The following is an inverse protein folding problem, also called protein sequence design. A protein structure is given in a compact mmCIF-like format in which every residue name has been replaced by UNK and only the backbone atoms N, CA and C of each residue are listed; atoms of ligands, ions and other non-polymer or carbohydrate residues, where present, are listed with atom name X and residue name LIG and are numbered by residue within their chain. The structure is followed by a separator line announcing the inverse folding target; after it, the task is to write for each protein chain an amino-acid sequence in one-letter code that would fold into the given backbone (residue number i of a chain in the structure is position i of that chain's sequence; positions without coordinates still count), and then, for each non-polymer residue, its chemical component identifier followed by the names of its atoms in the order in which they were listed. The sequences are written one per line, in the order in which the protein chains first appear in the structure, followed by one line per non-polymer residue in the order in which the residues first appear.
data_IF_224313433606
#
_entry.id   IF_224313433606
#
_cell.length_a   1.000
_cell.length_b   1.000
_cell.length_c   1.000
_cell.angle_alpha   90.00
_cell.angle_beta   90.00
_cell.angle_gamma   90.00
#
_symmetry.space_group_name_H-M   'P 1'
#
loop_
_entity.id
_entity.type
_entity.pdbx_description
1 polymer ?
#
# COMPACT_ATOMS: atom_id res chain seq x y z
N UNK A 1 -16.55 -19.49 -0.35
CA UNK A 1 -16.70 -19.08 0.95
C UNK A 1 -15.27 -18.79 1.64
N UNK A 2 -15.15 -17.42 2.28
CA UNK A 2 -13.83 -17.29 3.12
C UNK A 2 -13.69 -18.66 4.07
N UNK A 3 -12.16 -19.23 3.62
CA UNK A 3 -11.74 -20.14 4.92
C UNK A 3 -11.14 -19.54 5.96
N UNK A 4 -11.19 -18.85 6.41
CA UNK A 4 -10.25 -17.62 7.42
C UNK A 4 -11.68 -16.26 7.69
N UNK A 5 -11.91 -16.18 9.24
CA UNK A 5 -12.32 -15.03 9.64
C UNK A 5 -11.41 -14.03 9.92
N UNK A 6 -11.05 -12.96 10.24
CA UNK A 6 -10.00 -12.15 10.90
C UNK A 6 -10.51 -11.36 12.37
N UNK A 7 -9.81 -11.54 12.89
CA UNK A 7 -9.83 -11.26 14.78
C UNK A 7 -10.04 -9.41 14.23
N UNK A 8 -10.82 -9.01 14.95
CA UNK A 8 -11.66 -7.85 14.81
C UNK A 8 -10.63 -6.77 14.91
N UNK A 9 -9.49 -7.09 16.02
CA UNK A 9 -8.43 -5.88 15.84
C UNK A 9 -7.33 -5.41 14.48
N UNK A 10 -7.06 -6.75 13.51
CA UNK A 10 -6.57 -6.85 12.82
C UNK A 10 -7.26 -6.66 11.74
N UNK A 11 -8.93 -6.41 11.35
CA UNK A 11 -9.59 -5.98 10.87
C UNK A 11 -9.80 -4.39 10.18
N UNK A 12 -9.81 -3.77 12.34
CA UNK A 12 -9.72 -2.30 12.54
C UNK A 12 -8.40 -1.85 12.09
N UNK A 13 -7.00 -2.40 12.27
CA UNK A 13 -5.81 -1.74 11.64
C UNK A 13 -6.04 -2.23 10.16
N UNK A 14 -6.31 -2.81 9.30
CA UNK A 14 -7.05 -3.21 8.03
C UNK A 14 -7.48 -2.03 7.28
N UNK A 15 -8.82 -1.20 8.06
CA UNK A 15 -9.56 -0.39 7.88
C UNK A 15 -8.62 0.91 8.09
N UNK A 16 -7.78 1.00 9.14
CA UNK A 16 -7.12 1.71 9.27
C UNK A 16 -5.99 2.65 8.01
N UNK A 17 -5.61 1.48 7.71
CA UNK A 17 -4.49 1.23 6.91
C UNK A 17 -5.23 1.67 5.21
N UNK A 18 -6.42 1.16 5.36
CA UNK A 18 -6.92 1.77 3.79
C UNK A 18 -7.67 3.38 3.90
N UNK A 19 -8.23 3.63 4.92
CA UNK A 19 -8.16 5.01 5.38
C UNK A 19 -7.07 6.21 5.48
N UNK A 20 -6.05 5.49 5.87
CA UNK A 20 -4.75 6.31 5.46
C UNK A 20 -4.23 6.22 4.03
N UNK A 21 -4.54 5.49 3.44
CA UNK A 21 -4.02 5.55 1.88
C UNK A 21 -5.32 6.58 1.30
N UNK A 22 -6.36 6.19 1.17
CA UNK A 22 -7.44 7.21 1.04
C UNK A 22 -7.08 8.67 1.35
N UNK A 23 -6.99 8.98 2.82
CA UNK A 23 -6.66 10.39 3.13
C UNK A 23 -5.76 10.94 2.21
N UNK A 24 -4.71 10.01 2.31
CA UNK A 24 -3.11 10.59 1.18
C UNK A 24 -4.09 11.06 -0.18
N UNK A 25 -4.32 9.83 -1.21
CA UNK A 25 -4.57 10.38 -2.46
C UNK A 25 -5.44 11.46 -2.05
N UNK A 26 -6.97 11.54 -1.58
CA UNK A 26 -7.63 12.96 -1.25
C UNK A 26 -6.96 13.93 -0.85
N UNK A 27 -5.59 14.04 -0.05
CA UNK A 27 -4.82 15.23 -0.02
C UNK A 27 -3.92 15.52 -0.67
N UNK A 28 -3.97 15.00 -1.78
CA UNK A 28 -3.06 15.34 -2.84
C UNK A 28 -3.67 15.54 -4.23
N UNK A 29 -4.97 15.19 -3.76
CA UNK A 29 -6.06 15.92 -5.18
C UNK A 29 -6.60 17.17 -4.40
N UNK A 30 -6.95 17.26 -3.65
CA UNK A 30 -7.13 18.55 -3.24
C UNK A 30 -5.78 19.46 -3.38
N UNK A 31 -5.01 19.25 -2.84
CA UNK A 31 -3.60 20.31 -3.64
C UNK A 31 -3.80 20.62 -4.77
N UNK A 32 -3.60 19.45 -5.52
CA UNK A 32 -3.98 19.76 -7.16
C UNK A 32 -4.68 20.95 -7.87
N UNK A 33 -5.61 20.76 -7.10
CA UNK A 33 -7.29 21.38 -7.30
C UNK A 33 -7.03 22.94 -7.07
N UNK A 34 -6.49 22.73 -5.55
CA UNK A 34 -5.91 24.09 -4.81
C UNK A 34 -5.13 24.31 -4.23
N UNK A 35 -4.01 25.01 -4.65
CA UNK A 35 -2.58 24.85 -4.12
C UNK A 35 -2.15 25.35 -2.88
N UNK A 36 -3.27 26.42 -2.71
CA UNK A 36 -3.10 27.17 -1.71
C UNK A 36 -3.49 26.50 -0.08
N UNK A 37 -4.40 25.22 -0.99
CA UNK A 37 -4.56 24.28 0.50
C UNK A 37 -3.77 22.94 0.46
N UNK A 38 -3.01 22.95 1.60
CA UNK A 38 -1.72 22.41 2.10
C UNK A 38 -2.24 21.64 3.11
N UNK A 39 -3.28 20.22 3.54
CA UNK A 39 -3.15 19.16 4.39
C UNK A 39 -2.14 18.33 4.99
N UNK A 40 -0.61 18.27 4.02
CA UNK A 40 0.17 17.61 4.19
C UNK A 40 1.41 18.46 3.82
N UNK A 41 2.70 18.53 4.69
CA UNK A 41 3.51 19.06 3.81
C UNK A 41 4.38 18.48 2.72
N UNK A 42 4.62 19.57 1.70
CA UNK A 42 5.01 19.56 0.64
C UNK A 42 6.25 18.31 -0.27
N UNK A 43 7.09 18.30 0.99
CA UNK A 43 7.53 16.76 1.12
C UNK A 43 6.64 15.60 0.71
N UNK A 44 5.78 15.76 1.81
CA UNK A 44 4.72 14.39 1.35
C UNK A 44 4.23 14.47 0.39
N UNK A 45 3.18 15.62 -0.06
CA UNK A 45 2.55 15.58 -0.57
C UNK A 45 3.17 15.61 -2.08
N UNK A 46 4.64 15.54 -2.64
CA UNK A 46 4.63 15.26 -3.37
C UNK A 46 5.20 13.77 -4.12
N UNK A 47 4.83 13.26 -3.49
CA UNK A 47 5.20 11.25 -3.16
C UNK A 47 4.51 10.80 -2.47
N UNK A 48 3.40 11.56 -1.69
CA UNK A 48 2.48 10.28 -0.86
C UNK A 48 0.88 9.10 -1.85
N UNK A 49 0.81 9.90 -3.17
CA UNK A 49 0.17 8.72 -4.02
C UNK A 49 0.80 7.89 -4.35
N UNK A 50 2.49 7.79 -4.70
CA UNK A 50 3.30 6.45 -4.95
C UNK A 50 3.16 5.66 -3.78
N UNK A 51 3.66 5.96 -2.23
CA UNK A 51 2.85 5.51 -1.14
C UNK A 51 1.38 4.72 -0.78
N UNK A 52 0.64 5.78 -1.27
CA UNK A 52 -0.73 5.10 -0.95
C UNK A 52 -0.91 3.84 -2.46
N UNK A 53 -1.01 3.74 -3.18
CA UNK A 53 -1.35 3.23 -4.35
C UNK A 53 -0.58 1.83 -3.98
N UNK A 54 0.94 1.75 -3.91
CA UNK A 54 1.54 0.45 -2.72
C UNK A 54 0.87 0.18 -1.83
N UNK A 55 0.81 0.82 -1.05
CA UNK A 55 0.84 0.06 0.50
C UNK A 55 -1.56 -0.77 0.13
N UNK A 56 -2.21 0.02 -0.68
CA UNK A 56 -3.27 -0.30 -0.87
C UNK A 56 -3.14 -1.49 -1.73
N UNK A 57 -2.38 -1.58 -3.17
CA UNK A 57 -2.58 -2.58 -3.64
C UNK A 57 -2.42 -3.74 -2.92
N UNK A 58 -0.98 -4.12 -2.09
CA UNK A 58 -0.56 -5.35 -1.74
C UNK A 58 -1.56 -5.29 -0.31
N UNK A 59 -2.15 -4.38 0.38
CA UNK A 59 -2.95 -4.65 0.89
C UNK A 59 -4.85 -5.26 0.61
N UNK A 60 -4.96 -4.36 -0.40
CA UNK A 60 -6.22 -5.45 -0.50
C UNK A 60 -5.46 -6.97 -1.66
N UNK A 61 -4.84 -6.90 -2.07
CA UNK A 61 -4.28 -8.43 -2.78
C UNK A 61 -4.48 -9.83 -1.69
N UNK A 62 -3.47 -8.97 -0.53
CA UNK A 62 -2.49 -9.73 0.54
C UNK A 62 -3.92 -10.00 1.24
N UNK A 63 -4.96 -9.59 1.61
CA UNK A 63 -6.17 -9.35 2.92
C UNK A 63 -6.84 -10.82 1.98
N UNK A 64 -7.08 -10.65 0.76
CA UNK A 64 -8.04 -11.69 0.17
C UNK A 64 -7.33 -12.67 -0.08
N UNK A 65 -6.52 -12.82 -0.40
CA UNK A 65 -5.47 -14.27 -0.52
C UNK A 65 -5.26 -14.69 1.33
N UNK A 66 -5.01 -13.96 1.88
CA UNK A 66 -5.10 -14.89 3.21
C UNK A 66 -6.22 -15.32 3.34
N UNK A 67 -7.26 -14.50 3.79
CA UNK A 67 -8.64 -15.03 4.02
C UNK A 67 -9.16 -16.14 3.51
N UNK A 68 -8.93 -16.03 2.12
CA UNK A 68 -9.28 -17.41 1.17
C UNK A 68 -7.91 -18.76 1.55
N UNK A 69 -7.44 -18.24 2.16
CA UNK A 69 -6.42 -19.50 2.78
C UNK A 69 -5.49 -19.57 1.57
N UNK A 70 -4.71 -18.78 0.50
CA UNK A 70 -4.08 -18.50 0.08
C UNK A 70 -2.28 -18.74 0.31
N UNK A 71 -1.09 -19.28 -0.18
CA UNK A 71 0.17 -18.96 0.42
C UNK A 71 0.67 -17.78 0.44
N UNK A 72 1.39 -17.43 1.44
CA UNK A 72 1.76 -15.94 1.74
C UNK A 72 3.29 -16.15 0.73
N UNK A 73 3.48 -17.49 0.36
CA UNK A 73 4.55 -16.92 -0.73
C UNK A 73 4.17 -15.78 -2.05
N UNK A 74 2.88 -16.07 -2.40
CA UNK A 74 2.96 -15.43 -3.15
C UNK A 74 2.11 -13.82 -2.97
N UNK A 75 2.04 -13.15 -1.83
CA UNK A 75 2.04 -12.49 -1.22
C UNK A 75 3.85 -11.28 -0.70
N UNK A 76 4.28 -12.20 -0.90
CA UNK A 76 5.79 -12.13 -0.46
C UNK A 76 6.19 -11.79 -1.85
N UNK A 77 5.60 -12.61 -3.16
CA UNK A 77 6.39 -12.28 -4.31
C UNK A 77 5.92 -11.22 -4.81
N UNK A 78 4.37 -11.17 -5.05
CA UNK A 78 3.59 -9.66 -5.03
C UNK A 78 4.08 -8.13 -4.52
N UNK A 79 4.80 -8.49 -3.08
CA UNK A 79 5.21 -7.63 -2.03
C UNK A 79 6.65 -7.23 -3.19
N UNK A 80 7.60 -7.83 -3.28
CA UNK A 80 8.32 -7.84 -4.34
C UNK A 80 8.50 -7.80 -5.50
N UNK A 81 7.44 -7.82 -6.41
CA UNK A 81 7.21 -7.61 -7.83
C UNK A 81 6.47 -6.01 -7.62
N UNK A 82 5.64 -5.39 -6.61
CA UNK A 82 5.61 -4.14 -6.90
C UNK A 82 6.39 -3.01 -6.45
N UNK A 83 7.17 -3.74 -5.24
CA UNK A 83 8.59 -2.77 -5.26
C UNK A 83 9.38 -2.72 -6.20
N UNK A 84 9.65 -3.81 -6.73
CA UNK A 84 11.08 -4.09 -8.21
C UNK A 84 10.13 -3.34 -9.05
N UNK A 85 8.70 -3.07 -9.61
CA UNK A 85 8.41 -2.51 -10.44
C UNK A 85 8.26 -1.09 -10.44
N UNK A 86 7.98 -0.88 -9.36
CA UNK A 86 7.81 0.76 -8.60
C UNK A 86 9.25 1.45 -9.03
N UNK A 87 10.30 0.81 -8.20
CA UNK A 87 11.54 1.31 -9.12
C UNK A 87 11.73 1.31 -10.02
N UNK A 88 11.52 0.18 -11.01
CA UNK A 88 11.80 0.12 -12.49
C UNK A 88 11.16 1.07 -13.21
N UNK A 89 9.70 1.55 -12.99
CA UNK A 89 9.24 2.62 -13.73
C UNK A 89 9.44 3.91 -13.15
N UNK A 90 10.00 4.12 -11.71
CA UNK A 90 9.55 5.53 -11.55
C UNK A 90 11.61 5.65 -11.45
N UNK A 91 12.74 5.13 -11.86
CA UNK A 91 13.93 5.28 -12.15
C UNK A 91 14.73 4.94 -13.88
N UNK A 92 13.76 3.97 -14.62
CA UNK A 92 14.60 3.76 -15.58
C UNK A 92 13.57 4.00 -16.90
N UNK A 93 12.31 4.12 -16.64
CA UNK A 93 11.06 4.30 -17.76
C UNK A 93 10.98 5.93 -17.80
N UNK A 94 11.79 6.50 -18.55
CA UNK A 94 11.77 8.26 -18.79
C UNK A 94 10.78 8.52 -19.75
N UNK A 95 10.31 7.49 -20.62
CA UNK A 95 9.62 8.16 -21.33
C UNK A 95 8.03 7.57 -21.35
N UNK A 96 7.46 7.15 -19.67
CA UNK A 96 6.35 7.29 -19.25
C UNK A 96 6.76 8.35 -17.92
N UNK A 97 7.37 8.04 -17.03
CA UNK A 97 7.24 9.58 -15.99
C UNK A 97 8.67 9.74 -16.27
N UNK A 98 8.98 11.04 -15.00
CA UNK A 98 10.30 12.38 -15.30
C UNK A 98 11.03 11.16 -14.06
N UNK A 99 12.21 10.60 -14.01
CA UNK A 99 12.70 9.61 -13.51
C UNK A 99 12.71 10.75 -11.20
N UNK A 100 12.17 9.50 -10.65
CA UNK A 100 11.78 10.59 -9.41
C UNK A 100 12.09 9.10 -8.08
N UNK A 101 13.60 9.10 -7.46
CA UNK A 101 14.09 8.34 -6.36
C UNK A 101 13.07 8.20 -5.42
N UNK A 102 12.48 9.52 -4.98
CA UNK A 102 11.57 10.12 -3.61
C UNK A 102 10.21 9.39 -4.62
N UNK A 103 9.48 9.28 -5.03
CA UNK A 103 8.13 8.61 -5.99
C UNK A 103 9.07 7.02 -5.66
N UNK A 104 10.16 6.04 -5.92
CA UNK A 104 10.31 5.35 -5.62
C UNK A 104 10.34 4.87 -4.28
N UNK A 105 11.21 5.48 -3.49
CA UNK A 105 11.17 5.59 -1.73
C UNK A 105 10.12 5.19 -1.22
N UNK A 106 9.23 6.23 -1.81
CA UNK A 106 7.84 5.73 -1.01
C UNK A 106 6.81 4.79 -1.35
N UNK A 107 6.58 4.43 -2.82
CA UNK A 107 6.64 3.75 -3.16
C UNK A 107 6.62 2.12 -2.38
N UNK A 108 7.92 1.72 -2.80
CA UNK A 108 8.43 0.72 -1.55
C UNK A 108 8.37 1.15 0.20
N UNK A 109 8.21 2.07 1.04
CA UNK A 109 7.93 2.14 1.78
C UNK A 109 6.54 2.04 2.24
N UNK A 110 5.70 2.51 0.92
CA UNK A 110 4.41 2.13 1.28
C UNK A 110 4.00 0.17 1.46
N UNK A 111 4.96 -0.19 0.10
CA UNK A 111 4.87 -2.20 -0.06
C UNK A 111 4.98 -2.27 1.31
N UNK A 112 5.99 -1.96 2.36
CA UNK A 112 6.66 -2.44 3.34
C UNK A 112 5.74 -2.83 4.51
N UNK A 113 4.79 -1.47 4.69
CA UNK A 113 3.97 -1.39 5.75
C UNK A 113 3.09 -1.99 5.35
N UNK A 114 2.29 -2.55 4.19
CA UNK A 114 1.25 -3.49 3.64
C UNK A 114 1.78 -4.72 4.57
N UNK A 115 3.06 -4.67 3.49
CA UNK A 115 3.37 -6.67 4.07
C UNK A 115 3.85 -6.42 6.12
N UNK A 116 4.39 -5.61 6.40
CA UNK A 116 4.21 -6.09 7.55
C UNK A 116 3.47 -6.17 8.08
N UNK A 117 2.11 -5.76 7.92
CA UNK A 117 0.44 -5.81 8.22
C UNK A 117 -0.22 -7.03 8.19
N UNK A 118 0.25 -7.98 6.80
CA UNK A 118 0.03 -8.81 6.22
C UNK A 118 0.81 -10.11 7.06
N UNK A 119 1.65 -10.03 7.12
CA UNK A 119 3.02 -10.80 8.17
C UNK A 119 2.45 -10.89 9.81
N UNK A 120 1.39 -9.81 10.56
CA UNK A 120 0.99 -9.71 11.77
C UNK A 120 -0.61 -10.64 11.32
N UNK A 121 -0.94 -10.04 10.65
CA UNK A 121 -2.45 -11.21 10.08
C UNK A 121 -2.43 -12.68 9.88
N UNK A 122 -1.27 -13.00 8.98
CA UNK A 122 -0.96 -14.40 8.93
C UNK A 122 -0.59 -15.44 10.24
N UNK A 123 0.50 -14.50 11.08
CA UNK A 123 0.34 -14.83 12.54
C UNK A 123 -0.85 -15.54 13.18
N UNK A 124 -1.40 -14.01 13.25
CA UNK A 124 -1.71 -13.81 14.64
C UNK A 124 -3.44 -13.25 14.45
N UNK A 125 -3.46 -13.07 13.04
CA UNK A 125 -5.19 -12.91 13.00
C UNK A 125 -6.35 -13.53 12.41
N UNK A 126 -5.60 -14.59 11.61
CA UNK A 126 -6.76 -15.88 10.94
C UNK A 126 -7.73 -16.48 11.78
N UNK A 127 -8.32 -16.76 12.16
CA UNK A 127 -9.15 -18.04 12.57
C UNK A 127 -10.14 -19.16 11.82
N UNK A 128 -9.89 -19.81 11.92
CA UNK A 128 -10.35 -21.01 11.08
C UNK A 128 -11.93 -20.88 11.18
N UNK A 129 -12.55 -20.76 10.17
CA UNK A 129 -14.40 -20.97 9.98
C UNK A 129 -14.07 -22.20 9.59
#
# INVERSE_FOLDING_TARGET
MAKYEVEKKYMIIYLCLVAVSAFSMISRWINIVNPDVKLLPDLLLTHITNFALCMMALLIFGFVVLCFGGRFEIITLAAILIAALGVVYECFLPFLNTPDIGDAVFGVAGTVVAYIYLVMLKKNGLIAR
#
